data_IF_725053226896
#
_entry.id   IF_725053226896
#
_cell.length_a   1.000
_cell.length_b   1.000
_cell.length_c   1.000
_cell.angle_alpha   90.00
_cell.angle_beta   90.00
_cell.angle_gamma   90.00
#
_symmetry.space_group_name_H-M   'P 1'
#
loop_
_entity.id
_entity.type
_entity.pdbx_description
1 polymer ?
#
# COMPACT_ATOMS: atom_id res chain seq x y z
N UNK A 1 1.54 -6.93 8.36
CA UNK A 1 1.98 -6.80 6.87
C UNK A 1 2.59 -8.16 6.02
N UNK A 2 1.99 -8.51 4.73
CA UNK A 2 2.90 -9.85 4.39
C UNK A 2 3.88 -8.89 3.45
N UNK A 3 4.88 -8.67 3.97
CA UNK A 3 6.48 -7.77 3.57
C UNK A 3 6.52 -8.81 1.84
N UNK A 4 6.12 -9.48 1.51
CA UNK A 4 6.40 -9.80 0.28
C UNK A 4 5.82 -9.35 -0.84
N UNK A 5 5.02 -8.56 -1.05
CA UNK A 5 3.94 -7.43 -1.78
C UNK A 5 5.15 -6.63 -2.26
N UNK A 6 5.63 -6.81 -3.34
CA UNK A 6 7.15 -6.03 -4.25
C UNK A 6 6.57 -5.44 -5.73
N UNK A 7 5.44 -4.76 -5.44
CA UNK A 7 4.48 -4.13 -5.95
C UNK A 7 5.29 -2.66 -5.93
N UNK A 8 5.56 -1.96 -7.36
CA UNK A 8 5.74 -0.63 -7.13
C UNK A 8 4.65 0.31 -6.20
N UNK A 9 3.59 -0.09 -5.90
CA UNK A 9 2.52 1.19 -5.38
C UNK A 9 2.62 0.57 -3.86
N UNK A 10 2.92 -0.76 -3.43
CA UNK A 10 3.69 -0.79 -1.98
C UNK A 10 5.08 -0.32 -1.60
N UNK A 11 5.44 -0.15 -2.46
CA UNK A 11 7.00 0.94 -2.29
C UNK A 11 6.56 2.12 -2.40
N UNK A 12 5.39 2.88 -2.91
CA UNK A 12 5.07 4.61 -2.66
C UNK A 12 4.50 4.61 -1.38
N UNK A 13 3.60 3.62 -0.89
CA UNK A 13 3.07 3.56 0.02
C UNK A 13 4.19 3.73 1.56
N UNK A 14 4.94 2.46 1.31
CA UNK A 14 5.94 2.52 2.81
C UNK A 14 6.62 3.73 2.29
N UNK A 15 7.01 4.34 1.02
CA UNK A 15 8.18 5.47 1.29
C UNK A 15 7.09 6.42 1.70
N UNK A 16 5.98 7.03 1.28
CA UNK A 16 5.13 7.91 2.31
C UNK A 16 5.34 7.97 3.39
N UNK A 17 5.11 6.95 3.98
CA UNK A 17 4.76 6.68 5.59
C UNK A 17 6.41 6.75 6.18
N UNK A 18 7.29 6.36 5.46
CA UNK A 18 9.21 6.74 5.91
C UNK A 18 9.05 7.79 5.76
N UNK A 19 8.95 8.71 4.90
CA UNK A 19 9.22 10.19 4.89
C UNK A 19 8.54 11.10 5.86
N UNK A 20 7.24 10.46 6.56
CA UNK A 20 6.54 11.30 7.11
C UNK A 20 5.27 12.28 6.50
N UNK A 21 5.00 12.19 4.93
CA UNK A 21 4.14 12.44 4.34
C UNK A 21 2.62 11.59 4.57
N UNK A 22 2.53 10.27 5.03
CA UNK A 22 1.78 10.12 5.54
C UNK A 22 1.99 9.41 6.69
N UNK A 23 0.62 9.42 7.77
CA UNK A 23 0.56 8.52 8.93
C UNK A 23 -0.19 7.60 8.63
N UNK A 24 -0.59 6.83 9.35
CA UNK A 24 -1.15 5.44 9.36
C UNK A 24 -2.08 5.47 10.05
N UNK A 25 -3.95 5.68 10.42
CA UNK A 25 -4.43 5.82 11.38
C UNK A 25 -5.03 3.95 11.57
N UNK A 26 -5.05 3.61 10.55
CA UNK A 26 -5.92 2.23 10.67
C UNK A 26 -5.80 1.29 9.78
N UNK A 27 -5.25 -0.06 9.91
CA UNK A 27 -5.20 -1.17 8.92
C UNK A 27 -6.37 -2.28 8.96
N UNK A 28 -7.38 -2.24 8.32
CA UNK A 28 -8.03 -3.34 8.17
C UNK A 28 -8.40 -4.47 7.32
N UNK A 29 -8.43 -5.59 7.51
CA UNK A 29 -8.61 -6.72 6.78
C UNK A 29 -10.12 -6.75 6.69
N UNK A 30 -11.07 -6.74 5.30
CA UNK A 30 -12.59 -7.11 5.42
C UNK A 30 -12.71 -7.72 4.23
N UNK A 31 -14.02 -8.24 3.96
CA UNK A 31 -14.21 -8.88 2.87
C UNK A 31 -15.61 -7.67 1.84
N UNK A 32 -15.15 -7.01 1.45
CA UNK A 32 -15.60 -6.53 0.38
C UNK A 32 -16.94 -7.29 -1.03
N UNK A 33 -15.62 -8.33 -0.95
CA UNK A 33 -16.73 -8.82 -2.01
C UNK A 33 -16.19 -10.42 -2.40
N UNK A 34 -17.16 -11.27 -2.81
CA UNK A 34 -17.38 -13.01 -2.70
C UNK A 34 -16.90 -12.86 -4.49
N UNK A 35 -15.62 -14.18 -4.60
CA UNK A 35 -15.41 -14.55 -5.24
C UNK A 35 -16.62 -15.03 -5.97
N UNK A 36 -16.78 -15.17 -7.91
CA UNK A 36 -17.41 -16.17 -8.43
C UNK A 36 -18.05 -17.67 -7.94
N UNK A 37 -17.13 -18.18 -7.28
CA UNK A 37 -17.66 -19.12 -6.12
C UNK A 37 -18.16 -19.08 -5.13
N UNK A 38 -18.75 -17.97 -4.64
CA UNK A 38 -19.10 -17.66 -3.42
C UNK A 38 -18.14 -17.18 -2.14
N UNK A 39 -16.75 -17.34 -2.58
CA UNK A 39 -15.92 -17.67 -1.25
C UNK A 39 -15.59 -16.42 -1.19
N UNK A 40 -15.05 -16.02 0.44
CA UNK A 40 -15.05 -14.81 0.82
C UNK A 40 -13.45 -14.27 0.03
N UNK A 41 -13.43 -12.72 -0.68
CA UNK A 41 -12.46 -12.31 -0.88
C UNK A 41 -11.68 -11.71 0.06
N UNK A 42 -10.79 -11.57 0.38
CA UNK A 42 -10.15 -10.40 1.78
C UNK A 42 -9.54 -9.42 1.17
N UNK A 43 -9.46 -8.48 1.42
CA UNK A 43 -9.12 -7.06 1.13
C UNK A 43 -8.47 -6.58 1.95
N UNK A 44 -7.07 -5.55 2.52
CA UNK A 44 -6.91 -4.96 3.07
C UNK A 44 -7.04 -3.03 2.76
N UNK A 45 -7.89 -2.82 3.49
CA UNK A 45 -8.21 -1.22 3.72
C UNK A 45 -7.39 -0.42 4.43
N UNK A 46 -6.46 0.93 4.21
CA UNK A 46 -5.91 1.48 5.11
C UNK A 46 -6.05 2.86 5.05
N UNK A 47 -6.21 3.43 6.63
CA UNK A 47 -6.82 4.76 6.31
C UNK A 47 -4.91 5.72 6.67
N UNK A 48 -4.87 6.62 5.92
CA UNK A 48 -3.86 7.22 6.01
C UNK A 48 -4.35 8.46 6.33
N UNK A 49 -3.89 9.30 7.34
CA UNK A 49 -3.74 10.81 7.20
C UNK A 49 -2.84 11.52 6.22
N UNK A 50 -2.97 12.26 5.52
CA UNK A 50 -1.83 12.99 4.48
C UNK A 50 -1.39 13.95 4.72
N UNK A 51 -0.24 14.18 4.95
CA UNK A 51 1.15 15.66 5.64
C UNK A 51 1.25 16.44 5.01
N UNK A 52 1.79 15.50 3.38
CA UNK A 52 2.31 16.49 1.92
C UNK A 52 2.32 15.54 1.37
N UNK A 53 2.75 16.34 -0.16
CA UNK A 53 2.65 15.54 -1.14
C UNK A 53 4.06 14.65 -1.41
N UNK A 54 3.70 13.28 -2.15
CA UNK A 54 4.46 12.69 -2.36
C UNK A 54 5.64 13.24 -2.87
N UNK A 55 7.08 12.71 -3.08
CA UNK A 55 7.65 13.57 -3.73
C UNK A 55 8.79 12.36 -4.38
N UNK A 56 8.70 11.77 -5.74
CA UNK A 56 8.92 10.56 -6.40
C UNK A 56 10.19 10.85 -6.88
N UNK A 57 11.43 11.48 -6.42
CA UNK A 57 12.60 11.56 -6.50
C UNK A 57 13.36 10.73 -6.26
N UNK A 58 13.56 9.71 -7.27
CA UNK A 58 14.52 8.84 -6.88
C UNK A 58 14.28 7.24 -6.61
N UNK A 59 12.17 6.69 -6.27
CA UNK A 59 12.21 5.61 -6.66
C UNK A 59 12.89 4.97 -7.23
N UNK A 60 13.67 4.03 -7.12
CA UNK A 60 14.38 3.67 -8.31
C UNK A 60 13.63 2.93 -9.28
N UNK A 61 13.62 3.11 -10.30
CA UNK A 61 13.61 2.42 -11.83
C UNK A 61 14.79 1.73 -11.24
N UNK A 62 14.38 0.15 -11.20
CA UNK A 62 15.25 -1.05 -11.21
C UNK A 62 15.59 -1.39 -12.73
N UNK A 63 17.18 -1.12 -12.91
CA UNK A 63 17.87 -1.56 -14.07
C UNK A 63 17.71 -2.99 -14.32
N UNK A 64 16.67 -3.31 -14.79
CA UNK A 64 16.69 -4.69 -15.36
C UNK A 64 18.05 -5.09 -16.20
N UNK A 65 19.03 -5.60 -15.91
CA UNK A 65 20.05 -6.14 -16.79
C UNK A 65 21.01 -7.01 -16.06
#
# INVERSE_FOLDING_TARGET
MNTDDASGFARLIQHGLDVGAMEELITVRYVHRLAMTGEPLYYTGMIVRKHADLRLGHLGARNDN
#
